data_IF_142828043210
#
_entry.id   IF_142828043210
#
_cell.length_a   1.000
_cell.length_b   1.000
_cell.length_c   1.000
_cell.angle_alpha   90.00
_cell.angle_beta   90.00
_cell.angle_gamma   90.00
#
_symmetry.space_group_name_H-M   'P 1'
#
loop_
_entity.id
_entity.type
_entity.pdbx_description
1 polymer ?
#
# COMPACT_ATOMS: atom_id res chain seq x y z
N UNK A 1 -7.00 2.39 -11.30
CA UNK A 1 -8.36 2.69 -10.22
C UNK A 1 -7.81 2.90 -9.29
N UNK A 2 -9.00 3.48 -8.62
CA UNK A 2 -8.54 4.04 -7.38
C UNK A 2 -9.96 3.71 -6.44
N UNK A 3 -10.44 3.08 -5.09
CA UNK A 3 -11.67 3.05 -4.81
C UNK A 3 -11.61 3.88 -3.59
N UNK A 4 -12.32 5.02 -3.01
CA UNK A 4 -12.41 5.81 -2.25
C UNK A 4 -14.01 6.51 -1.70
N UNK A 5 -14.20 6.81 -0.64
CA UNK A 5 -15.32 7.12 -0.26
C UNK A 5 -14.35 9.00 0.41
N UNK A 6 -15.08 9.89 -0.27
CA UNK A 6 -15.09 11.76 0.31
C UNK A 6 -16.38 12.01 0.08
N UNK A 7 -16.67 12.82 1.11
CA UNK A 7 -17.60 13.78 1.08
C UNK A 7 -17.47 15.02 -0.14
N UNK A 8 -18.82 15.91 -0.37
CA UNK A 8 -18.95 16.93 -1.34
C UNK A 8 -18.01 17.98 -0.52
N UNK A 9 -17.56 18.23 -0.22
CA UNK A 9 -16.90 19.56 0.47
C UNK A 9 -15.37 19.71 0.13
N UNK A 10 -14.75 20.74 0.46
CA UNK A 10 -13.47 21.17 -0.69
C UNK A 10 -12.06 20.36 -0.58
N UNK A 11 -12.34 19.63 0.99
CA UNK A 11 -11.24 18.65 0.44
C UNK A 11 -11.80 17.42 -0.33
N UNK A 12 -12.87 16.75 -0.34
CA UNK A 12 -13.26 15.65 -1.27
C UNK A 12 -13.09 16.17 -2.51
N UNK A 13 -13.50 17.66 -3.33
CA UNK A 13 -13.06 18.38 -4.45
C UNK A 13 -11.74 17.83 -4.72
N UNK A 14 -10.45 18.76 -3.78
CA UNK A 14 -9.17 18.40 -3.91
C UNK A 14 -8.68 17.25 -4.61
N UNK A 15 -9.29 16.06 -3.42
CA UNK A 15 -8.39 15.20 -3.29
C UNK A 15 -9.21 13.90 -4.95
N UNK A 16 -10.34 14.37 -5.26
CA UNK A 16 -11.10 13.81 -6.48
C UNK A 16 -10.03 14.65 -7.95
N UNK A 17 -9.94 16.05 -7.94
CA UNK A 17 -9.21 16.63 -8.83
C UNK A 17 -7.62 15.96 -9.01
N UNK A 18 -7.05 15.29 -7.88
CA UNK A 18 -6.05 15.38 -8.01
C UNK A 18 -5.81 13.75 -8.48
N UNK A 19 -6.59 12.74 -8.30
CA UNK A 19 -6.74 11.54 -8.72
C UNK A 19 -6.73 12.07 -10.24
N UNK A 20 -7.77 12.90 -10.95
CA UNK A 20 -8.28 12.84 -12.14
C UNK A 20 -7.22 13.16 -12.80
N UNK A 21 -6.06 14.34 -12.36
CA UNK A 21 -4.85 15.35 -12.84
C UNK A 21 -3.50 14.13 -12.56
N UNK A 22 -3.53 12.76 -12.34
CA UNK A 22 -3.09 12.22 -11.99
C UNK A 22 -3.18 10.57 -13.13
N UNK A 23 -4.59 10.87 -13.64
CA UNK A 23 -4.79 10.26 -14.41
C UNK A 23 -5.63 8.67 -14.19
N UNK A 24 -5.86 8.47 -12.73
CA UNK A 24 -6.22 7.57 -11.66
C UNK A 24 -7.49 7.54 -11.87
N UNK A 25 -8.18 6.81 -12.07
CA UNK A 25 -9.74 6.78 -12.33
C UNK A 25 -10.22 6.41 -11.16
N UNK A 26 -11.47 6.96 -10.59
CA UNK A 26 -12.47 6.36 -9.88
C UNK A 26 -14.05 6.91 -9.82
N UNK A 27 -14.39 6.21 -9.24
CA UNK A 27 -16.32 6.19 -9.51
C UNK A 27 -16.46 7.63 -9.16
N UNK A 28 -16.42 8.79 -8.42
CA UNK A 28 -16.59 9.74 -8.26
C UNK A 28 -17.13 9.91 -6.27
N UNK A 29 -18.16 10.28 -5.84
CA UNK A 29 -18.63 10.63 -4.79
C UNK A 29 -19.90 9.45 -4.65
N UNK A 30 -19.66 9.24 -3.19
CA UNK A 30 -20.39 7.99 -3.21
C UNK A 30 -22.31 7.98 -3.53
N UNK A 31 -23.46 7.74 -3.67
CA UNK A 31 -24.69 7.57 -4.23
C UNK A 31 -24.93 8.08 -2.63
N UNK A 32 -24.63 7.59 -1.50
CA UNK A 32 -25.32 7.77 -0.34
C UNK A 32 -24.69 8.71 0.69
N UNK A 33 -25.19 10.46 0.89
CA UNK A 33 -24.43 11.19 1.46
C UNK A 33 -24.67 10.78 3.16
N UNK A 34 -23.79 11.36 3.77
CA UNK A 34 -23.40 11.59 5.14
C UNK A 34 -23.21 12.57 5.18
N UNK A 35 -23.39 12.81 6.72
CA UNK A 35 -22.69 14.22 7.75
C UNK A 35 -21.66 14.24 8.26
N UNK A 36 -20.15 13.63 7.29
CA UNK A 36 -19.07 13.92 8.08
C UNK A 36 -18.43 14.07 6.71
N UNK A 37 -17.21 14.85 7.53
CA UNK A 37 -16.41 15.37 6.97
C UNK A 37 -15.44 14.34 5.85
N UNK A 38 -14.57 14.33 4.48
CA UNK A 38 -13.66 13.85 4.08
C UNK A 38 -12.40 13.23 4.79
N UNK A 39 -12.02 12.32 5.31
CA UNK A 39 -10.97 12.53 6.09
C UNK A 39 -10.05 13.17 5.55
N UNK A 40 -8.97 13.49 6.75
CA UNK A 40 -7.60 13.99 6.88
C UNK A 40 -6.99 13.41 7.52
N UNK A 41 -5.87 13.88 7.69
CA UNK A 41 -4.21 13.72 8.40
C UNK A 41 -3.71 14.82 8.52
N UNK A 42 -3.31 15.12 9.79
CA UNK A 42 -2.16 16.04 10.52
C UNK A 42 -1.17 15.09 10.20
N UNK A 43 0.32 15.70 9.75
CA UNK A 43 1.60 14.89 9.74
C UNK A 43 2.73 15.95 10.44
N UNK A 44 3.15 15.34 11.51
CA UNK A 44 4.00 16.26 12.10
C UNK A 44 5.51 15.41 11.65
N UNK A 45 6.39 16.36 11.04
CA UNK A 45 7.68 15.82 10.45
C UNK A 45 8.67 16.61 11.44
N UNK A 46 9.59 15.70 12.17
CA UNK A 46 10.60 16.33 12.90
C UNK A 46 11.99 16.29 12.06
N UNK A 47 13.00 17.39 12.96
CA UNK A 47 14.14 17.26 12.13
C UNK A 47 14.97 16.28 11.74
N UNK A 48 14.59 14.93 12.06
CA UNK A 48 15.34 13.51 12.34
C UNK A 48 14.35 12.55 10.83
N UNK A 49 13.49 13.88 10.38
CA UNK A 49 12.55 13.02 9.35
C UNK A 49 11.75 11.59 9.92
N UNK A 50 11.67 11.91 11.17
CA UNK A 50 10.48 11.19 12.07
C UNK A 50 9.15 12.05 11.76
N UNK A 51 7.92 11.06 11.64
CA UNK A 51 6.28 11.85 11.78
C UNK A 51 5.95 11.04 12.78
N UNK A 52 4.65 12.06 13.15
CA UNK A 52 3.56 11.61 13.70
C UNK A 52 2.37 12.12 13.37
N UNK A 53 1.17 11.17 12.94
CA UNK A 53 -0.35 11.13 12.16
C UNK A 53 -1.28 11.29 12.88
N UNK A 54 -1.83 12.40 12.96
CA UNK A 54 -3.16 12.70 13.68
C UNK A 54 -4.14 12.56 12.81
N UNK A 55 -4.62 11.51 12.58
CA UNK A 55 -5.75 11.20 11.34
C UNK A 55 -7.46 10.92 11.88
N UNK A 56 -7.77 11.91 11.23
CA UNK A 56 -9.74 11.93 11.43
C UNK A 56 -10.48 11.08 10.16
N UNK A 57 -10.66 10.19 10.02
CA UNK A 57 -11.04 9.18 8.81
C UNK A 57 -12.62 9.49 8.52
N UNK A 58 -13.39 10.46 9.12
CA UNK A 58 -14.19 11.43 8.32
C UNK A 58 -15.40 10.29 7.72
N UNK A 59 -15.60 10.27 6.31
CA UNK A 59 -16.48 9.61 5.59
C UNK A 59 -15.58 7.91 5.29
N UNK A 60 -14.17 8.09 4.84
CA UNK A 60 -13.24 7.47 4.36
C UNK A 60 -13.40 5.86 5.03
N UNK A 61 -13.72 6.08 6.50
CA UNK A 61 -14.47 4.87 7.41
C UNK A 61 -15.63 4.27 7.18
N UNK A 62 -16.16 5.09 6.01
CA UNK A 62 -17.59 4.62 5.97
C UNK A 62 -17.84 3.86 4.33
N UNK A 63 -17.04 3.30 3.64
CA UNK A 63 -16.78 2.86 2.75
C UNK A 63 -17.62 1.42 2.34
N UNK A 64 -18.43 1.35 1.67
CA UNK A 64 -19.36 -0.16 1.37
C UNK A 64 -19.27 -0.57 0.24
N UNK A 65 -20.87 -1.70 0.35
CA UNK A 65 -20.12 -2.31 -1.43
C UNK A 65 -21.02 -1.27 -2.06
N UNK A 66 -21.45 -0.13 -2.09
CA UNK A 66 -22.15 0.66 -2.60
C UNK A 66 -20.97 1.78 -3.48
N UNK A 67 -19.91 1.88 -2.69
CA UNK A 67 -18.80 2.56 -3.20
C UNK A 67 -18.09 1.70 -4.44
N UNK A 68 -18.19 0.40 -4.41
CA UNK A 68 -17.01 -0.49 -5.44
C UNK A 68 -17.84 -0.33 -6.56
N UNK A 69 -16.73 -0.63 -7.81
CA UNK A 69 -16.61 -0.20 -9.39
C UNK A 69 -16.25 -2.11 -9.20
N UNK A 70 -17.01 -2.88 -9.37
CA UNK A 70 -16.83 -4.42 -9.82
C UNK A 70 -16.30 -4.61 -10.83
N UNK A 71 -17.17 -4.01 -11.79
CA UNK A 71 -16.45 -4.17 -13.15
C UNK A 71 -15.16 -3.74 -13.47
N UNK A 72 -14.56 -2.45 -12.98
CA UNK A 72 -13.33 -1.91 -12.82
C UNK A 72 -12.07 -2.93 -12.15
N UNK A 73 -12.93 -3.28 -11.33
CA UNK A 73 -11.90 -4.51 -10.40
C UNK A 73 -11.62 -5.39 -11.04
N UNK A 74 -13.05 -6.20 -11.78
CA UNK A 74 -12.62 -7.15 -12.38
C UNK A 74 -11.74 -7.13 -13.74
N UNK A 75 -11.36 -5.76 -14.23
CA UNK A 75 -10.72 -5.78 -15.09
C UNK A 75 -9.52 -5.07 -15.07
N UNK A 76 -8.66 -5.19 -13.44
CA UNK A 76 -7.77 -4.83 -13.24
C UNK A 76 -6.67 -5.75 -13.04
N UNK A 77 -5.35 -6.17 -13.45
CA UNK A 77 -4.17 -6.94 -12.75
C UNK A 77 -4.17 -7.19 -11.71
N UNK A 78 -4.11 -6.55 -10.11
CA UNK A 78 -3.81 -6.69 -9.28
C UNK A 78 -5.13 -5.61 -8.52
N UNK A 79 -5.87 -6.45 -7.47
CA UNK A 79 -6.11 -5.86 -6.51
C UNK A 79 -5.62 -5.14 -4.83
N UNK A 80 -5.14 -4.13 -5.11
CA UNK A 80 -4.39 -3.99 -3.49
C UNK A 80 -5.22 -3.43 -2.89
N UNK A 81 -4.93 -4.01 -1.53
CA UNK A 81 -5.51 -3.93 -0.38
C UNK A 81 -5.05 -2.87 1.18
N UNK A 82 -4.92 -1.79 1.12
CA UNK A 82 -4.24 -1.03 2.53
C UNK A 82 -5.04 -1.66 3.69
N UNK A 83 -4.19 -2.38 4.66
CA UNK A 83 -4.03 -2.89 6.23
C UNK A 83 -4.80 -1.37 7.12
N UNK A 84 -4.69 -0.59 6.58
CA UNK A 84 -5.89 0.74 7.28
C UNK A 84 -7.51 0.18 7.05
N UNK A 85 -7.54 -0.82 5.82
CA UNK A 85 -9.06 -1.06 5.38
C UNK A 85 -9.67 -2.03 6.84
N UNK A 86 -8.58 -2.72 7.50
CA UNK A 86 -9.38 -3.26 8.75
C UNK A 86 -9.85 -2.56 10.31
N UNK A 87 -9.84 -1.08 9.93
CA UNK A 87 -10.42 -0.62 10.86
C UNK A 87 -11.57 -0.50 11.48
N UNK A 88 -12.34 -0.68 10.45
CA UNK A 88 -13.94 0.14 10.42
C UNK A 88 -14.52 -1.34 10.11
N UNK A 89 -15.67 -2.18 10.42
CA UNK A 89 -16.32 -2.75 10.04
C UNK A 89 -17.02 -2.30 8.55
N UNK A 90 -17.45 -1.79 8.42
CA UNK A 90 -18.06 -1.01 6.94
C UNK A 90 -16.73 -1.16 5.70
N UNK A 91 -15.44 -0.98 6.08
CA UNK A 91 -14.37 -0.83 5.05
C UNK A 91 -14.13 -2.30 4.70
N UNK A 92 -13.88 -3.09 6.01
CA UNK A 92 -13.70 -4.41 5.93
C UNK A 92 -14.62 -5.43 5.14
N UNK A 93 -15.69 -5.09 5.70
CA UNK A 93 -16.99 -5.66 4.70
C UNK A 93 -16.61 -5.54 3.01
N UNK A 94 -16.30 -4.61 2.82
CA UNK A 94 -16.22 -3.84 1.34
C UNK A 94 -15.19 -4.58 0.82
N UNK A 95 -14.01 -5.09 1.84
CA UNK A 95 -12.91 -5.57 1.47
C UNK A 95 -13.11 -7.06 0.84
N UNK A 96 -13.98 -7.82 1.90
CA UNK A 96 -14.35 -9.09 2.15
C UNK A 96 -15.13 -9.04 0.56
N UNK A 97 -15.95 -8.39 0.64
CA UNK A 97 -17.21 -8.34 -0.78
C UNK A 97 -16.52 -8.51 -2.20
N UNK A 98 -15.00 -7.59 -2.22
CA UNK A 98 -13.94 -7.73 -3.26
C UNK A 98 -13.35 -9.04 -3.51
N UNK A 99 -13.12 -9.46 -2.13
CA UNK A 99 -12.10 -10.95 -2.37
C UNK A 99 -13.21 -12.11 -2.48
N UNK A 100 -14.64 -12.23 -1.88
CA UNK A 100 -15.09 -13.25 -1.97
C UNK A 100 -15.81 -13.12 -3.93
N UNK A 101 -15.66 -11.84 -4.42
CA UNK A 101 -16.21 -11.35 -6.05
C UNK A 101 -14.56 -12.32 -6.62
N UNK A 102 -13.90 -11.96 -5.94
CA UNK A 102 -11.94 -12.24 -7.20
C UNK A 102 -11.89 -13.55 -7.20
N UNK A 103 -12.60 -14.57 -6.06
CA UNK A 103 -12.29 -16.20 -5.96
C UNK A 103 -11.68 -16.29 -6.69
N UNK A 104 -12.78 -16.32 -8.03
CA UNK A 104 -12.42 -17.37 -9.07
C UNK A 104 -11.83 -16.69 -10.26
N UNK A 105 -11.54 -15.42 -10.21
CA UNK A 105 -10.86 -14.61 -11.34
C UNK A 105 -9.34 -14.66 -11.10
N UNK A 106 -8.57 -14.40 -11.92
CA UNK A 106 -7.09 -14.22 -12.28
C UNK A 106 -6.71 -12.86 -11.90
N UNK A 107 -6.88 -13.05 -11.04
CA UNK A 107 -6.38 -11.03 -10.38
C UNK A 107 -5.47 -11.51 -9.09
N UNK A 108 -4.57 -10.83 -9.47
CA UNK A 108 -3.55 -10.99 -8.06
C UNK A 108 -4.47 -9.62 -6.97
N UNK A 109 -4.20 -10.42 -6.00
CA UNK A 109 -4.65 -9.71 -4.56
C UNK A 109 -2.87 -9.61 -3.87
N UNK A 110 -2.85 -8.01 -3.66
CA UNK A 110 -2.03 -7.69 -2.70
C UNK A 110 -2.51 -6.97 -1.55
N UNK A 111 -1.63 -7.22 -0.34
CA UNK A 111 -2.04 -6.84 0.43
C UNK A 111 -0.42 -5.82 1.08
N UNK A 112 -1.01 -4.66 2.02
CA UNK A 112 -0.21 -3.86 2.79
C UNK A 112 -0.29 -3.90 4.42
N UNK A 113 0.51 -4.33 5.22
CA UNK A 113 0.43 -4.60 6.74
C UNK A 113 -0.03 -3.11 7.25
N UNK A 114 0.83 -1.75 6.49
CA UNK A 114 0.42 -0.36 6.54
C UNK A 114 0.58 0.08 8.34
N UNK A 115 0.71 -0.47 9.01
CA UNK A 115 0.82 -0.31 10.70
C UNK A 115 1.39 -1.10 11.76
N UNK A 116 2.12 -1.33 12.52
CA UNK A 116 2.27 -2.26 12.83
C UNK A 116 1.53 -2.55 14.34
N UNK A 117 1.07 -1.53 14.89
CA UNK A 117 -0.22 -1.53 15.91
C UNK A 117 -1.71 -2.04 15.33
N UNK A 118 -1.53 -1.94 14.19
CA UNK A 118 -3.56 -2.19 13.13
C UNK A 118 -2.57 -3.59 13.04
N UNK A 119 -2.28 -4.27 12.82
CA UNK A 119 -1.11 -5.57 12.62
C UNK A 119 -2.02 -6.57 13.82
N UNK A 120 -1.61 -5.63 14.91
CA UNK A 120 -1.64 -6.54 16.10
C UNK A 120 -2.98 -5.96 16.96
N UNK A 121 -3.80 -5.14 16.92
CA UNK A 121 -5.02 -4.70 17.10
C UNK A 121 -5.72 -5.22 16.10
N UNK A 122 -6.08 -5.74 15.04
CA UNK A 122 -6.70 -6.59 14.45
C UNK A 122 -6.48 -7.66 13.38
N UNK A 123 -5.59 -8.68 13.85
CA UNK A 123 -5.17 -9.86 13.70
C UNK A 123 -6.22 -10.51 13.04
N UNK A 124 -7.31 -11.16 13.68
CA UNK A 124 -8.66 -11.40 12.98
C UNK A 124 -8.30 -10.97 11.56
N UNK A 125 -9.02 -10.13 11.35
CA UNK A 125 -9.01 -9.49 10.27
C UNK A 125 -8.17 -9.63 9.48
N UNK A 126 -6.96 -9.46 9.89
CA UNK A 126 -5.50 -9.95 8.58
C UNK A 126 -5.52 -11.59 8.18
N UNK A 127 -6.02 -12.34 9.20
CA UNK A 127 -6.27 -13.68 9.09
C UNK A 127 -6.96 -14.12 8.13
N UNK A 128 -8.08 -13.31 8.49
CA UNK A 128 -9.24 -13.31 7.37
C UNK A 128 -9.13 -13.17 5.73
N UNK A 129 -8.22 -12.10 5.95
CA UNK A 129 -7.58 -11.71 4.26
C UNK A 129 -6.89 -12.72 3.29
N UNK A 130 -6.57 -13.30 4.55
CA UNK A 130 -5.50 -13.91 4.01
C UNK A 130 -5.40 -15.65 3.40
N UNK A 131 -6.96 -15.67 4.66
CA UNK A 131 -7.42 -16.91 4.18
C UNK A 131 -8.12 -17.11 2.65
N UNK A 132 -8.18 -16.05 1.75
CA UNK A 132 -8.75 -15.81 0.22
C UNK A 132 -8.07 -15.93 -0.61
N UNK A 133 -6.34 -16.23 0.50
CA UNK A 133 -5.52 -16.60 -1.22
C UNK A 133 -4.92 -14.71 -1.45
N UNK A 134 -4.16 -14.74 -0.49
CA UNK A 134 -3.82 -13.28 -0.72
C UNK A 134 -1.84 -13.93 -1.80
N UNK A 135 -1.31 -13.63 -2.70
CA UNK A 135 -0.75 -13.27 -3.63
C UNK A 135 0.32 -12.68 -3.52
N UNK A 136 0.81 -11.46 -2.53
CA UNK A 136 1.52 -10.46 -2.37
C UNK A 136 1.23 -9.62 -1.09
N UNK A 137 2.24 -9.43 -0.27
CA UNK A 137 2.15 -9.17 0.75
C UNK A 137 3.39 -7.81 0.79
N UNK A 138 2.79 -6.74 1.44
CA UNK A 138 4.06 -5.12 1.56
C UNK A 138 3.79 -4.93 3.26
N UNK A 139 4.93 -4.60 3.19
CA UNK A 139 5.29 -4.55 4.56
C UNK A 139 6.83 -3.81 5.44
N UNK A 140 6.50 -3.47 6.26
CA UNK A 140 8.42 -2.91 6.91
C UNK A 140 8.98 -3.88 7.94
N UNK A 141 9.56 -3.63 8.30
CA UNK A 141 10.16 -4.50 9.64
C UNK A 141 9.40 -4.48 10.99
N UNK A 142 8.81 -3.57 11.19
CA UNK A 142 7.86 -3.72 12.11
C UNK A 142 6.59 -4.26 11.95
N UNK A 143 5.85 -3.85 10.77
CA UNK A 143 4.67 -4.31 10.31
C UNK A 143 4.97 -6.26 10.08
N UNK A 144 6.06 -6.31 9.80
CA UNK A 144 6.06 -7.87 9.43
C UNK A 144 6.36 -8.47 10.93
N UNK A 145 6.98 -8.25 12.11
CA UNK A 145 7.34 -8.77 12.90
C UNK A 145 5.99 -8.97 13.67
N UNK A 146 4.94 -7.84 13.68
CA UNK A 146 3.99 -7.48 14.18
C UNK A 146 3.05 -9.03 13.47
N UNK A 147 2.82 -8.89 12.19
CA UNK A 147 2.19 -10.08 11.07
C UNK A 147 2.47 -11.30 12.07
N UNK A 148 4.03 -11.15 11.71
CA UNK A 148 4.06 -13.23 12.09
C UNK A 148 4.19 -13.73 13.42
N UNK A 149 4.47 -12.45 14.54
CA UNK A 149 4.38 -12.58 15.67
C UNK A 149 5.74 -12.98 16.37
N UNK A 150 6.83 -12.19 15.50
CA UNK A 150 8.11 -12.58 16.10
C UNK A 150 8.49 -10.98 16.17
N UNK A 151 10.00 -11.69 17.59
CA UNK A 151 10.21 -10.57 17.93
C UNK A 151 11.67 -9.90 17.16
N UNK A 152 11.98 -10.60 16.01
CA UNK A 152 13.34 -10.02 15.38
C UNK A 152 12.86 -10.17 13.97
N UNK A 153 13.61 -9.57 12.92
CA UNK A 153 13.30 -9.87 11.47
C UNK A 153 14.03 -11.26 10.90
N UNK A 154 14.45 -11.88 11.55
CA UNK A 154 15.07 -12.63 10.86
C UNK A 154 14.16 -14.32 11.25
N UNK A 155 13.39 -13.91 12.18
CA UNK A 155 12.76 -15.14 12.85
C UNK A 155 11.66 -14.74 11.77
N UNK A 156 10.85 -13.63 11.45
CA UNK A 156 9.71 -13.39 11.07
C UNK A 156 9.80 -13.50 9.21
N UNK A 157 11.24 -13.41 8.99
CA UNK A 157 11.43 -13.69 7.67
C UNK A 157 11.70 -15.32 7.62
N UNK A 158 12.16 -16.00 8.40
CA UNK A 158 11.86 -17.66 8.54
C UNK A 158 10.79 -18.01 8.69
N UNK A 159 9.97 -17.31 9.06
CA UNK A 159 8.22 -17.82 9.30
C UNK A 159 7.50 -17.47 8.19
N UNK A 160 7.50 -16.42 7.27
CA UNK A 160 7.25 -16.44 5.95
C UNK A 160 7.46 -17.13 4.77
N UNK A 161 8.79 -17.68 4.54
CA UNK A 161 9.05 -18.79 3.77
C UNK A 161 8.66 -19.79 3.96
N UNK A 162 7.66 -19.91 4.48
CA UNK A 162 6.32 -21.18 4.79
C UNK A 162 5.18 -20.92 3.81
N UNK A 163 5.22 -19.68 3.92
CA UNK A 163 3.89 -18.68 3.14
C UNK A 163 3.77 -18.97 1.51
N UNK A 164 2.84 -19.21 1.25
CA UNK A 164 2.44 -19.52 -0.47
C UNK A 164 2.83 -17.91 -1.26
N UNK A 165 2.97 -17.07 -0.51
CA UNK A 165 2.62 -15.65 -1.15
C UNK A 165 3.82 -15.18 -1.04
N UNK A 166 3.95 -14.01 -1.82
CA UNK A 166 5.34 -13.02 -2.25
C UNK A 166 5.11 -12.31 -1.10
N UNK A 167 6.47 -12.35 -0.26
CA UNK A 167 6.09 -11.27 0.90
C UNK A 167 7.92 -10.20 0.87
N UNK A 168 7.09 -9.00 0.69
CA UNK A 168 8.48 -7.78 -0.04
C UNK A 168 8.37 -6.66 1.39
N UNK A 169 9.29 -6.81 2.47
CA UNK A 169 9.44 -5.88 3.41
C UNK A 169 10.57 -4.91 3.30
N UNK A 170 10.48 -3.70 3.79
CA UNK A 170 11.31 -2.40 3.79
C UNK A 170 11.99 -2.47 4.97
N UNK A 171 13.14 -2.05 4.81
CA UNK A 171 13.76 -2.46 5.79
C UNK A 171 14.92 -0.85 5.90
N UNK A 172 14.09 0.24 5.53
CA UNK A 172 14.57 1.48 5.56
C UNK A 172 15.44 1.57 4.69
N UNK A 173 16.65 2.09 5.47
CA UNK A 173 18.42 2.79 4.56
C UNK A 173 18.93 1.50 3.94
N UNK A 174 18.77 -0.14 4.60
CA UNK A 174 19.63 -0.95 4.25
C UNK A 174 18.40 -1.95 3.12
N UNK A 175 17.49 -1.36 2.45
CA UNK A 175 16.38 -1.59 1.35
C UNK A 175 15.47 -2.27 1.86
N UNK A 176 15.62 -3.92 0.87
CA UNK A 176 14.37 -4.59 1.34
C UNK A 176 14.86 -5.98 0.95
N UNK A 177 13.94 -6.75 1.78
CA UNK A 177 13.87 -8.55 1.44
C UNK A 177 12.83 -8.66 0.81
N UNK A 178 12.85 -9.55 -0.43
CA UNK A 178 12.11 -10.33 -1.23
C UNK A 178 11.79 -11.40 -0.64
N UNK A 179 10.78 -12.12 -0.63
CA UNK A 179 10.61 -13.62 0.04
C UNK A 179 9.91 -14.13 -1.18
N UNK A 180 10.09 -15.53 -1.81
CA UNK A 180 9.51 -16.21 -2.32
C UNK A 180 10.10 -17.35 -2.46
N UNK A 181 8.93 -18.44 -2.93
CA UNK A 181 9.25 -20.36 -3.09
C UNK A 181 10.22 -20.49 -1.91
N UNK A 182 10.04 -20.15 -0.53
CA UNK A 182 10.94 -20.28 0.64
C UNK A 182 12.15 -19.58 0.17
N UNK A 183 12.62 -18.67 -0.35
CA UNK A 183 13.93 -18.11 -0.42
C UNK A 183 13.69 -16.50 -0.08
N UNK A 184 14.81 -16.02 0.52
CA UNK A 184 14.81 -14.16 0.68
C UNK A 184 15.75 -13.89 0.44
N UNK A 185 15.60 -13.10 -1.19
CA UNK A 185 16.60 -12.16 -1.69
C UNK A 185 16.28 -10.88 -1.07
N UNK A 186 18.11 -10.39 -0.59
CA UNK A 186 17.96 -9.15 0.34
C UNK A 186 18.52 -8.15 -0.94
N UNK A 187 17.90 -7.22 -1.29
CA UNK A 187 18.26 -5.90 -2.42
C UNK A 187 18.68 -4.49 -1.47
N UNK A 188 19.60 -4.43 -1.34
CA UNK A 188 20.57 -3.01 -1.07
C UNK A 188 19.64 -2.05 -1.48
N UNK A 189 19.23 -1.32 -0.82
CA UNK A 189 19.17 0.34 -0.75
C UNK A 189 19.89 1.48 -1.38
N UNK A 190 19.68 2.32 -1.64
CA UNK A 190 19.92 3.88 -2.02
C UNK A 190 20.30 4.26 -0.63
N UNK A 191 22.01 5.02 -0.80
CA UNK A 191 22.36 5.98 0.14
C UNK A 191 22.31 7.16 -0.41
N UNK A 192 21.04 7.67 0.57
CA UNK A 192 20.65 9.00 0.17
C UNK A 192 20.54 10.23 1.66
N UNK A 193 20.51 10.99 1.83
CA UNK A 193 20.03 12.15 2.96
C UNK A 193 18.25 12.10 3.21
N UNK A 194 17.72 11.49 4.02
CA UNK A 194 16.37 11.33 3.76
C UNK A 194 15.65 12.77 5.19
N UNK A 195 14.50 13.57 4.04
CA UNK A 195 13.99 15.10 4.63
C UNK A 195 12.30 14.63 4.95
N UNK A 196 11.91 13.76 4.63
CA UNK A 196 10.63 12.74 4.76
C UNK A 196 10.30 11.51 4.52
N UNK A 197 9.97 10.54 5.49
CA UNK A 197 9.73 9.25 5.24
C UNK A 197 8.53 9.20 4.74
N UNK A 198 7.32 9.86 4.82
CA UNK A 198 6.06 9.85 4.26
C UNK A 198 5.94 9.32 2.56
N UNK A 199 4.72 8.77 2.68
CA UNK A 199 4.82 8.14 1.43
C UNK A 199 6.27 7.12 1.05
N UNK A 200 7.20 6.79 1.11
CA UNK A 200 7.74 5.88 0.86
C UNK A 200 7.91 4.32 0.81
N UNK A 201 6.32 3.85 1.69
CA UNK A 201 6.11 2.69 1.77
C UNK A 201 4.94 2.50 -0.11
N UNK A 202 4.32 3.28 0.30
CA UNK A 202 3.09 3.85 -0.65
C UNK A 202 4.12 3.85 -2.27
N UNK A 203 4.98 4.60 -2.40
CA UNK A 203 5.89 4.73 -3.74
C UNK A 203 6.69 3.05 -3.84
N UNK A 204 7.17 2.65 -2.82
CA UNK A 204 7.82 1.32 -3.13
C UNK A 204 7.15 0.06 -3.62
N UNK A 205 5.39 0.29 -2.79
CA UNK A 205 4.05 -0.82 -3.31
C UNK A 205 4.41 -0.65 -4.40
N UNK A 206 3.75 0.47 -5.17
CA UNK A 206 3.06 1.09 -6.44
C UNK A 206 4.09 0.38 -6.93
N UNK A 207 5.45 1.26 -7.06
CA UNK A 207 6.77 1.11 -8.28
C UNK A 207 7.21 -0.87 -8.43
N UNK A 208 6.87 -1.33 -6.89
CA UNK A 208 7.22 -2.94 -7.40
C UNK A 208 5.84 -3.46 -7.90
N UNK A 209 4.51 -3.21 -7.65
CA UNK A 209 3.64 -3.85 -8.46
C UNK A 209 3.78 -3.17 -9.89
N UNK A 210 4.49 -2.56 -10.53
CA UNK A 210 4.26 -1.68 -12.08
C UNK A 210 5.54 -2.67 -12.70
N UNK A 211 6.97 -2.71 -11.59
CA UNK A 211 7.64 -3.21 -12.30
C UNK A 211 7.51 -5.04 -12.36
N UNK A 212 6.69 -5.31 -11.81
CA UNK A 212 6.41 -6.49 -11.42
C UNK A 212 5.27 -7.05 -13.13
N UNK A 213 4.29 -5.81 -12.87
CA UNK A 213 3.27 -6.21 -14.42
C UNK A 213 3.91 -6.03 -15.54
N UNK A 214 5.51 -5.08 -15.33
CA UNK A 214 6.16 -5.58 -16.61
C UNK A 214 7.18 -6.66 -16.98
N UNK A 215 7.04 -7.93 -15.99
CA UNK A 215 7.46 -9.09 -16.16
C UNK A 215 8.82 -9.41 -15.63
N UNK A 216 9.03 -8.46 -14.44
CA UNK A 216 10.91 -8.14 -14.20
C UNK A 216 10.73 -9.39 -13.12
N UNK A 217 12.16 -9.71 -13.03
CA UNK A 217 12.58 -10.55 -11.68
C UNK A 217 11.99 -9.93 -10.40
N UNK A 218 12.23 -10.36 -9.69
CA UNK A 218 11.48 -9.99 -8.53
C UNK A 218 12.75 -8.93 -7.64
N UNK A 219 13.76 -9.50 -7.58
CA UNK A 219 15.15 -8.49 -7.15
C UNK A 219 15.10 -7.50 -8.38
N UNK A 220 15.09 -7.09 -9.27
CA UNK A 220 14.68 -5.73 -10.31
C UNK A 220 13.47 -5.20 -9.92
N UNK A 221 12.28 -6.39 -9.49
CA UNK A 221 11.13 -4.93 -8.89
C UNK A 221 11.78 -4.37 -7.73
N UNK A 222 12.34 -5.10 -6.90
CA UNK A 222 12.27 -4.56 -5.28
C UNK A 222 13.84 -3.93 -5.78
N UNK A 223 14.93 -3.34 -6.60
CA UNK A 223 15.89 -2.55 -6.79
C UNK A 223 15.28 -1.49 -7.09
N UNK A 224 14.28 -1.70 -7.71
CA UNK A 224 13.61 -0.51 -8.64
C UNK A 224 12.70 0.45 -7.73
N UNK A 225 12.54 -0.51 -7.12
CA UNK A 225 11.21 0.24 -5.87
C UNK A 225 11.93 0.63 -4.99
N UNK A 226 13.23 0.19 -4.39
CA UNK A 226 14.14 0.84 -3.56
C UNK A 226 14.39 2.57 -4.14
N UNK A 227 15.06 2.40 -5.70
CA UNK A 227 15.29 3.82 -6.51
C UNK A 227 13.79 4.61 -6.36
N UNK A 228 12.37 3.76 -6.40
CA UNK A 228 11.68 4.95 -6.33
C UNK A 228 11.06 5.58 -5.27
N UNK A 229 11.49 4.20 -3.82
CA UNK A 229 11.14 5.17 -2.63
C UNK A 229 12.11 6.34 -2.25
N UNK A 230 13.31 6.07 -2.64
CA UNK A 230 14.55 7.12 -2.45
C UNK A 230 14.14 8.59 -2.94
N UNK A 231 13.34 8.68 -4.01
CA UNK A 231 13.11 9.48 -4.53
C UNK A 231 12.18 10.56 -3.81
N UNK A 232 11.04 9.54 -3.34
CA UNK A 232 10.15 10.15 -2.10
C UNK A 232 10.89 10.87 -1.28
N UNK A 233 11.55 9.97 -0.41
CA UNK A 233 12.26 10.55 0.83
C UNK A 233 13.27 11.65 0.56
N UNK A 234 13.67 12.07 -0.59
CA UNK A 234 14.69 13.74 -1.11
C UNK A 234 13.85 14.31 -1.06
N UNK A 235 12.27 14.22 -0.81
CA UNK A 235 11.49 16.09 -0.80
C UNK A 235 10.50 15.81 -0.13
N UNK A 236 9.81 16.85 0.60
CA UNK A 236 9.29 17.56 1.56
C UNK A 236 7.80 16.72 1.19
N UNK A 237 7.27 15.69 1.32
CA UNK A 237 5.46 15.23 1.43
C UNK A 237 5.47 14.06 1.09
N UNK A 238 4.33 13.83 1.07
CA UNK A 238 4.32 11.87 0.49
C UNK A 238 4.49 11.45 -0.93
N UNK A 239 4.73 12.96 -1.81
CA UNK A 239 4.38 12.37 -3.40
C UNK A 239 5.47 13.37 -4.12
N UNK A 240 6.01 12.80 -5.37
CA UNK A 240 6.55 13.49 -6.33
C UNK A 240 5.97 14.50 -7.04
N UNK A 241 6.23 14.97 -7.51
CA UNK A 241 5.89 15.87 -9.18
C UNK A 241 5.35 14.76 -10.04
N UNK A 242 4.61 15.58 -11.06
CA UNK A 242 4.31 14.59 -12.59
C UNK A 242 5.42 14.13 -12.97
N UNK A 243 6.51 15.48 -13.17
CA UNK A 243 7.83 14.93 -13.86
C UNK A 243 8.64 14.26 -13.15
N UNK A 244 8.79 14.57 -11.78
CA UNK A 244 9.17 13.15 -10.64
C UNK A 244 8.64 11.71 -11.03
N UNK A 245 7.43 11.91 -10.83
CA UNK A 245 7.16 10.40 -11.30
C UNK A 245 7.73 9.99 -12.64
N UNK A 246 7.33 10.86 -13.85
CA UNK A 246 7.54 10.29 -15.21
C UNK A 246 9.54 9.90 -15.28
N UNK A 247 10.29 10.52 -14.85
CA UNK A 247 11.77 10.66 -14.35
C UNK A 247 11.82 9.21 -13.58
N UNK A 248 11.09 9.05 -12.51
CA UNK A 248 11.59 7.50 -12.05
C UNK A 248 10.92 6.41 -13.02
N UNK A 249 9.69 6.40 -13.54
CA UNK A 249 9.23 5.57 -14.54
C UNK A 249 10.29 5.87 -15.69
N UNK A 250 11.11 6.32 -16.35
CA UNK A 250 12.12 6.27 -17.66
C UNK A 250 13.24 5.60 -16.96
N UNK A 251 13.20 5.61 -15.45
CA UNK A 251 14.69 4.83 -14.93
C UNK A 251 14.33 3.39 -14.56
N UNK A 252 13.24 2.95 -15.09
CA UNK A 252 12.81 1.58 -14.98
C UNK A 252 14.03 0.26 -15.85
N UNK A 253 14.24 1.24 -16.95
CA UNK A 253 15.52 0.04 -17.88
C UNK A 253 16.58 0.19 -17.75
N UNK A 254 16.76 0.60 -16.24
CA UNK A 254 18.26 0.45 -15.70
C UNK A 254 18.02 -0.66 -14.83
N UNK A 255 17.14 -1.27 -13.98
CA UNK A 255 16.83 -2.27 -12.98
C UNK A 255 16.41 -4.09 -13.98
#
# INVERSE_FOLDING_TARGET
HHVCRVSKDDDGLRYLDSLKNAGVYHKGYSEEELELPTGKCLILVTPDAKRTMVSMLGVSACMSSIDLDLEAIANSKIFYIEGYMVTSDENFNAVLTVLEFLKDKDILKALSLSDPGIVMGFRDKFETIESYGIDMIFGNDDETKAFTGKDNLDDAISALKEKPFTSVITTGAEGSVVIAEGKADHVPGEQIQPVDTNGAGDMFAGSFMYAYLQEMPLASCAKFSNYAASKVVETFGPRLSMDGYLAVKNNIQKY
#
